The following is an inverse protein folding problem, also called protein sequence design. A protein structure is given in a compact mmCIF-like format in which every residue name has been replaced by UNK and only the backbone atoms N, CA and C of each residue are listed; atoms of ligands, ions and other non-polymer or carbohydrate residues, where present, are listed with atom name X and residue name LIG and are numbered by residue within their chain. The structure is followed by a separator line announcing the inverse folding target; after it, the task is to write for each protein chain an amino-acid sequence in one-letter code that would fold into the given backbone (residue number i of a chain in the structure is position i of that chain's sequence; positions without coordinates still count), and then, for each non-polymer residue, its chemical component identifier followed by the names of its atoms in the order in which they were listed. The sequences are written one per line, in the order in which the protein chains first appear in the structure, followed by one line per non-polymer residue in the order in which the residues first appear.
data_IF_207142340148
#
_entry.id   IF_207142340148
#
_cell.length_a   1.000
_cell.length_b   1.000
_cell.length_c   1.000
_cell.angle_alpha   90.00
_cell.angle_beta   90.00
_cell.angle_gamma   90.00
#
_symmetry.space_group_name_H-M   'P 1'
#
loop_
_entity.id
_entity.type
_entity.pdbx_description
1 polymer ?
#
# COMPACT_ATOMS: atom_id res chain seq x y z
N UNK A 1 35.83 -23.89 4.29
CA UNK A 1 34.85 -23.08 4.80
C UNK A 1 34.76 -22.55 3.37
N UNK A 2 33.50 -22.49 2.74
CA UNK A 2 33.59 -21.29 2.03
C UNK A 2 32.97 -20.03 2.52
N UNK A 3 33.38 -18.84 1.86
CA UNK A 3 33.60 -17.49 2.32
C UNK A 3 32.14 -16.81 2.10
N UNK A 4 31.13 -16.46 3.09
CA UNK A 4 30.07 -15.84 2.64
C UNK A 4 30.39 -14.65 1.68
N UNK A 5 29.43 -14.87 0.60
CA UNK A 5 29.60 -13.90 -0.52
C UNK A 5 28.91 -12.32 0.71
N UNK A 6 29.65 -11.34 0.24
CA UNK A 6 28.53 -10.35 0.92
C UNK A 6 27.39 -9.90 0.56
N UNK A 7 26.26 -9.87 0.94
CA UNK A 7 25.00 -9.87 0.63
C UNK A 7 24.93 -8.15 -0.17
N UNK A 8 24.46 -8.14 -1.55
CA UNK A 8 24.69 -7.15 -2.34
C UNK A 8 23.39 -6.16 -1.16
N UNK A 9 23.81 -4.39 -1.30
CA UNK A 9 23.38 -3.71 -0.44
C UNK A 9 22.49 -3.44 -1.30
N UNK A 10 21.97 -3.39 -3.02
CA UNK A 10 21.18 -3.08 -3.55
C UNK A 10 19.83 -4.47 -3.58
N UNK A 11 20.03 -5.24 -2.55
CA UNK A 11 19.39 -6.56 -2.65
C UNK A 11 17.55 -6.16 -1.22
N UNK A 12 16.91 -5.85 -2.43
CA UNK A 12 15.54 -5.55 -2.19
C UNK A 12 14.83 -7.34 -1.35
N UNK A 13 14.29 -6.61 0.04
CA UNK A 13 13.77 -7.58 0.76
C UNK A 13 12.42 -7.12 1.23
N UNK A 14 11.37 -8.11 1.51
CA UNK A 14 10.01 -8.13 1.86
C UNK A 14 9.81 -7.94 3.91
N UNK A 15 9.35 -7.01 4.30
CA UNK A 15 8.93 -6.49 5.47
C UNK A 15 7.67 -6.47 6.25
N UNK A 16 7.67 -7.28 6.78
CA UNK A 16 5.85 -7.14 7.24
C UNK A 16 5.88 -5.81 8.70
N UNK A 17 4.86 -5.48 8.71
CA UNK A 17 4.95 -4.14 9.11
C UNK A 17 3.30 -5.16 10.35
N UNK A 18 3.44 -4.66 11.21
CA UNK A 18 2.26 -3.91 12.32
C UNK A 18 1.32 -2.99 11.50
N UNK A 19 0.21 -3.05 11.75
CA UNK A 19 -1.13 -2.00 10.98
C UNK A 19 -0.33 -0.51 11.32
N UNK A 20 0.64 0.26 10.33
CA UNK A 20 0.46 1.44 10.27
C UNK A 20 -1.10 2.21 10.90
N UNK A 21 -1.39 3.25 11.67
CA UNK A 21 -2.61 3.54 11.82
C UNK A 21 -2.10 4.89 12.75
N UNK A 22 -3.17 5.92 12.37
CA UNK A 22 -3.16 7.49 12.95
C UNK A 22 -1.91 8.17 12.32
N UNK A 23 -0.98 8.71 13.31
CA UNK A 23 0.42 9.23 12.53
C UNK A 23 0.65 8.75 11.61
N UNK A 24 1.62 7.33 12.21
CA UNK A 24 2.23 6.35 11.60
C UNK A 24 2.04 6.35 10.51
N UNK A 25 0.46 5.85 9.93
CA UNK A 25 0.11 6.08 8.29
C UNK A 25 0.49 7.30 7.64
N UNK A 26 -0.21 8.30 8.12
CA UNK A 26 0.31 9.38 7.33
C UNK A 26 1.74 10.23 7.43
N UNK A 27 2.76 9.58 8.39
CA UNK A 27 4.01 9.72 8.09
C UNK A 27 4.57 8.55 7.28
N UNK A 28 4.15 7.40 6.60
CA UNK A 28 4.39 6.26 5.91
C UNK A 28 3.83 7.10 4.78
N UNK A 29 2.79 7.61 4.24
CA UNK A 29 2.50 7.96 3.18
C UNK A 29 3.28 9.23 2.78
N UNK A 30 3.52 10.08 3.67
CA UNK A 30 4.50 11.33 3.75
C UNK A 30 5.88 10.72 2.71
N UNK A 31 6.39 9.89 3.48
CA UNK A 31 7.66 9.35 3.12
C UNK A 31 7.93 8.45 1.95
N UNK A 32 6.53 7.92 1.54
CA UNK A 32 6.55 7.49 -0.04
C UNK A 32 6.55 8.50 -1.05
N UNK A 33 5.72 9.99 -0.81
CA UNK A 33 6.27 10.76 -1.98
C UNK A 33 7.46 11.31 -2.39
N UNK A 34 7.63 11.37 -3.55
CA UNK A 34 9.04 11.19 -4.42
C UNK A 34 9.32 9.80 -4.29
N UNK A 35 8.99 8.53 -3.82
CA UNK A 35 9.76 7.19 -3.64
C UNK A 35 8.73 6.55 -4.42
N UNK A 36 7.36 6.68 -4.24
CA UNK A 36 6.84 5.38 -5.23
C UNK A 36 6.20 6.68 -6.49
N UNK A 37 5.46 5.88 -7.77
CA UNK A 37 4.92 6.38 -9.01
C UNK A 37 3.29 6.82 -8.87
N UNK A 38 2.79 5.49 -8.43
CA UNK A 38 1.60 5.32 -8.25
C UNK A 38 0.98 4.24 -7.27
N UNK A 39 -0.12 4.64 -6.63
CA UNK A 39 -0.95 3.88 -5.77
C UNK A 39 -2.33 3.24 -6.48
N UNK A 40 -2.52 1.84 -6.12
CA UNK A 40 -3.62 1.09 -6.58
C UNK A 40 -4.54 0.65 -5.53
N UNK A 41 -5.59 0.49 -5.93
CA UNK A 41 -6.76 -0.18 -4.84
C UNK A 41 -7.62 -0.89 -5.76
N UNK A 42 -8.19 -2.13 -5.09
CA UNK A 42 -9.05 -3.18 -5.96
C UNK A 42 -10.28 -2.48 -6.01
N UNK A 43 -11.06 -2.85 -6.99
CA UNK A 43 -12.48 -2.03 -7.49
C UNK A 43 -13.00 -3.36 -6.73
N UNK A 44 -14.35 -3.06 -6.70
CA UNK A 44 -15.43 -4.02 -6.51
C UNK A 44 -16.58 -4.73 -6.66
N UNK A 45 -17.34 -5.16 -7.10
CA UNK A 45 -18.28 -5.69 -7.88
C UNK A 45 -19.78 -5.17 -7.15
N UNK A 46 -19.67 -4.37 -5.71
CA UNK A 46 -20.61 -3.74 -5.79
C UNK A 46 -20.21 -2.28 -5.20
N UNK A 47 -20.90 -1.15 -5.50
CA UNK A 47 -20.24 0.36 -4.95
C UNK A 47 -21.52 0.74 -3.68
N UNK A 48 -21.37 0.81 -2.45
CA UNK A 48 -22.56 1.47 -1.68
C UNK A 48 -21.48 3.20 -1.29
N UNK A 49 -22.44 3.92 -1.05
CA UNK A 49 -22.58 5.44 -1.05
C UNK A 49 -20.87 5.88 -0.41
N UNK A 50 -20.21 5.02 0.70
CA UNK A 50 -18.90 5.37 0.80
C UNK A 50 -17.99 4.91 0.19
N UNK A 51 -18.11 3.89 -0.48
CA UNK A 51 -17.08 3.58 -1.09
C UNK A 51 -17.19 4.65 -2.66
N UNK A 52 -18.20 5.00 -3.16
CA UNK A 52 -18.54 5.65 -3.82
C UNK A 52 -17.99 7.42 -3.65
N UNK A 53 -18.08 7.94 -2.41
CA UNK A 53 -17.45 8.72 -1.51
C UNK A 53 -16.12 8.84 -1.86
N UNK A 54 -15.28 7.43 -1.58
CA UNK A 54 -14.07 7.84 -1.36
C UNK A 54 -13.03 7.56 -3.24
N UNK A 55 -13.71 6.96 -3.87
CA UNK A 55 -13.69 6.64 -5.43
C UNK A 55 -13.57 7.93 -5.64
N UNK A 56 -14.73 9.09 -5.66
CA UNK A 56 -14.97 10.36 -5.75
C UNK A 56 -13.47 11.22 -5.89
N UNK A 57 -13.77 10.86 -4.21
CA UNK A 57 -12.73 11.68 -3.58
C UNK A 57 -10.62 11.78 -4.15
N UNK A 58 -10.74 10.83 -4.72
CA UNK A 58 -9.70 10.13 -5.20
C UNK A 58 -9.53 10.21 -6.71
N UNK A 59 -10.66 10.75 -7.78
CA UNK A 59 -10.62 10.32 -8.78
C UNK A 59 -9.85 11.75 -9.98
N UNK A 60 -9.84 12.78 -9.23
CA UNK A 60 -8.65 13.66 -9.60
C UNK A 60 -7.42 13.57 -9.78
N UNK A 61 -6.83 12.44 -9.25
CA UNK A 61 -5.66 11.55 -9.10
C UNK A 61 -5.33 10.09 -9.97
N UNK A 62 -6.58 10.25 -10.54
CA UNK A 62 -6.81 8.57 -11.58
C UNK A 62 -6.00 9.03 -12.77
N UNK A 63 -5.23 7.52 -13.06
CA UNK A 63 -4.32 7.93 -14.32
C UNK A 63 -4.49 6.54 -15.10
N UNK A 64 -5.36 5.51 -14.53
CA UNK A 64 -5.51 4.54 -15.28
C UNK A 64 -6.90 3.79 -14.73
N UNK A 65 -7.09 2.26 -14.97
CA UNK A 65 -8.55 1.30 -14.43
C UNK A 65 -9.73 1.94 -14.57
N UNK A 66 -11.13 1.08 -13.87
CA UNK A 66 -11.75 1.34 -14.18
C UNK A 66 -12.85 2.71 -14.16
N UNK A 67 -13.75 3.38 -14.48
CA UNK A 67 -14.16 4.59 -14.50
C UNK A 67 -14.54 4.79 -12.93
N UNK A 68 -14.74 5.87 -12.55
CA UNK A 68 -14.94 5.89 -10.79
C UNK A 68 -16.20 5.68 -10.55
N UNK A 69 -17.12 5.20 -11.25
CA UNK A 69 -18.54 5.21 -10.98
C UNK A 69 -18.72 3.49 -12.00
N UNK A 70 -17.85 2.74 -12.11
CA UNK A 70 -18.02 1.66 -13.08
C UNK A 70 -18.09 0.13 -11.91
N UNK A 71 -19.15 -0.33 -11.70
CA UNK A 71 -19.82 -1.81 -10.67
C UNK A 71 -18.49 -2.99 -11.95
N UNK A 72 -17.51 -3.23 -11.09
CA UNK A 72 -16.73 -4.08 -11.96
C UNK A 72 -17.22 -5.78 -11.64
N UNK A 73 -17.29 -6.69 -12.17
CA UNK A 73 -17.65 -8.17 -11.91
C UNK A 73 -16.47 -8.91 -10.94
N UNK A 74 -16.85 -9.26 -10.55
CA UNK A 74 -15.77 -10.40 -8.92
C UNK A 74 -14.65 -10.60 -9.96
N UNK A 75 -14.78 -11.48 -11.39
CA UNK A 75 -13.84 -11.68 -12.16
C UNK A 75 -12.77 -10.69 -12.18
N UNK A 76 -13.53 -9.59 -12.83
CA UNK A 76 -12.25 -8.15 -13.25
C UNK A 76 -12.23 -7.89 -12.38
N UNK A 77 -12.87 -7.96 -10.69
CA UNK A 77 -12.37 -7.26 -9.64
C UNK A 77 -10.64 -7.73 -9.20
N UNK A 78 -10.18 -9.00 -9.85
CA UNK A 78 -8.94 -9.70 -9.62
C UNK A 78 -7.85 -9.24 -10.82
N UNK A 79 -8.61 -8.44 -11.50
CA UNK A 79 -7.43 -8.17 -12.85
C UNK A 79 -7.98 -6.48 -13.54
N UNK A 80 -8.86 -6.03 -12.72
CA UNK A 80 -8.15 -4.08 -12.85
C UNK A 80 -8.30 -3.51 -11.53
N UNK A 81 -7.28 -2.72 -11.82
CA UNK A 81 -7.22 -1.71 -10.29
C UNK A 81 -7.78 -0.87 -10.44
N UNK A 82 -7.89 0.45 -9.78
CA UNK A 82 -7.92 1.67 -9.71
C UNK A 82 -6.34 2.35 -9.87
N UNK A 83 -5.66 2.91 -10.67
CA UNK A 83 -4.70 3.49 -10.64
C UNK A 83 -4.77 4.48 -10.56
N UNK A 84 -3.49 5.21 -9.71
CA UNK A 84 -3.48 6.67 -9.58
C UNK A 84 -2.19 7.52 -9.15
N UNK A 85 -2.21 8.51 -10.10
CA UNK A 85 -0.62 9.04 -9.46
C UNK A 85 -0.03 9.10 -8.37
N UNK A 86 0.56 9.07 -7.85
CA UNK A 86 1.12 9.13 -6.21
C UNK A 86 1.40 10.40 -5.83
N UNK A 87 1.44 11.42 -5.88
CA UNK A 87 1.92 12.43 -5.44
C UNK A 87 1.63 12.97 -3.68
N UNK A 88 1.72 14.49 -3.34
CA UNK A 88 1.50 14.93 -2.04
C UNK A 88 0.14 15.17 -1.65
N UNK A 89 -0.50 15.24 -2.84
CA UNK A 89 -2.59 15.55 -2.84
C UNK A 89 -2.69 14.39 -2.79
N UNK A 90 -2.39 13.10 -3.77
CA UNK A 90 -2.86 11.82 -2.90
C UNK A 90 -2.46 11.35 -1.93
N UNK A 91 -1.49 11.51 -1.12
CA UNK A 91 -1.13 11.20 0.02
C UNK A 91 -1.79 11.99 1.09
N UNK A 92 -2.40 13.13 1.13
CA UNK A 92 -2.93 13.95 1.65
C UNK A 92 -4.54 13.44 1.53
N UNK A 93 -4.92 12.59 0.44
CA UNK A 93 -6.20 12.07 0.12
C UNK A 93 -6.82 11.12 0.66
N UNK A 94 -5.88 10.03 0.57
CA UNK A 94 -5.94 9.20 1.32
C UNK A 94 -5.56 9.30 2.60
N UNK A 95 -5.14 10.02 3.73
CA UNK A 95 -4.49 10.22 5.18
C UNK A 95 -6.11 10.85 5.42
N UNK A 96 -6.90 11.33 4.58
CA UNK A 96 -8.22 12.31 4.78
C UNK A 96 -9.43 11.32 4.82
N UNK A 97 -9.32 10.16 4.06
CA UNK A 97 -10.30 9.29 3.90
C UNK A 97 -10.03 7.82 4.82
N UNK A 98 -9.03 7.42 4.92
CA UNK A 98 -8.41 6.41 5.78
C UNK A 98 -7.54 6.88 7.49
N UNK A 99 -7.66 6.06 8.66
CA UNK A 99 -7.02 6.24 9.68
C UNK A 99 -5.39 5.40 9.57
N UNK A 100 -5.79 4.12 9.00
CA UNK A 100 -4.97 2.99 8.70
C UNK A 100 -4.97 2.38 7.85
N UNK A 101 -3.94 1.58 7.09
CA UNK A 101 -3.67 0.86 5.44
C UNK A 101 -4.83 -0.20 5.67
N UNK A 102 -5.28 -0.78 6.86
CA UNK A 102 -6.19 -1.87 6.50
C UNK A 102 -7.65 -1.17 6.85
N UNK A 103 -7.77 -0.07 6.67
CA UNK A 103 -9.09 0.64 6.77
C UNK A 103 -9.37 0.68 5.38
N UNK A 104 -8.54 0.61 4.19
CA UNK A 104 -9.09 0.04 3.15
C UNK A 104 -9.67 -1.00 2.38
N UNK A 105 -11.06 -0.94 3.62
CA UNK A 105 -11.69 -2.90 3.07
C UNK A 105 -13.11 -2.49 2.76
N UNK A 106 -13.48 -3.26 2.27
CA UNK A 106 -15.35 -3.70 1.79
C UNK A 106 -15.63 -3.59 2.99
N UNK A 107 -17.12 -3.24 3.04
CA UNK A 107 -17.79 -2.81 1.70
C UNK A 107 -17.83 -0.92 1.80
N UNK A 108 -16.47 -0.55 3.03
CA UNK A 108 -17.19 1.02 2.81
C UNK A 108 -15.71 1.73 1.87
N UNK A 109 -14.53 0.91 0.98
CA UNK A 109 -13.58 1.18 0.10
C UNK A 109 -12.83 0.83 -0.43
N UNK A 110 -12.58 1.11 -1.43
CA UNK A 110 -11.66 0.14 -2.55
C UNK A 110 -10.64 -0.42 -1.47
N UNK A 111 -10.57 -1.72 -1.88
CA UNK A 111 -9.64 -2.80 -1.29
C UNK A 111 -8.40 -2.79 -1.39
N UNK A 112 -7.93 -3.04 -0.15
CA UNK A 112 -6.11 -3.60 -0.70
C UNK A 112 -5.13 -2.69 -1.43
N UNK A 113 -4.97 -1.53 -0.56
CA UNK A 113 -3.81 -0.36 -1.18
C UNK A 113 -2.71 -1.24 -0.92
N UNK A 114 -2.40 -1.18 -2.30
CA UNK A 114 -0.44 -0.82 -2.48
C UNK A 114 -0.28 0.48 -3.09
N UNK A 115 1.41 0.54 -3.12
CA UNK A 115 1.80 1.77 -3.57
C UNK A 115 2.99 1.07 -4.07
N UNK A 116 3.38 1.66 -5.47
CA UNK A 116 4.23 1.17 -6.60
C UNK A 116 5.50 2.14 -6.82
N UNK A 117 6.39 1.80 -7.22
CA UNK A 117 7.55 2.27 -7.92
C UNK A 117 8.34 1.96 -9.40
N UNK A 118 7.42 2.30 -10.42
CA UNK A 118 7.96 1.33 -11.62
C UNK A 118 7.20 0.12 -11.73
N UNK A 119 7.70 -1.07 -11.89
CA UNK A 119 7.00 -2.53 -11.61
C UNK A 119 6.61 -3.08 -10.49
N UNK A 120 7.59 -2.70 -8.90
CA UNK A 120 7.53 -2.78 -8.33
C UNK A 120 6.68 -2.69 -7.41
N UNK A 121 6.61 -3.57 -6.36
CA UNK A 121 5.48 -3.58 -5.25
C UNK A 121 6.48 -2.60 -4.62
N UNK A 122 6.10 -1.09 -3.47
CA UNK A 122 6.66 -1.02 -2.15
C UNK A 122 5.87 -1.22 -1.24
N UNK A 123 4.77 -0.81 -1.44
CA UNK A 123 4.16 -1.44 -0.62
C UNK A 123 2.67 -1.42 -0.33
N UNK A 124 2.21 -2.98 0.39
CA UNK A 124 1.26 -3.80 -0.29
C UNK A 124 0.43 -4.11 1.30
N UNK A 125 -1.17 -4.10 0.79
CA UNK A 125 -1.72 -4.15 2.16
C UNK A 125 -2.83 -5.29 1.24
N UNK A 126 -3.64 -6.20 2.69
CA UNK A 126 -4.18 -7.05 2.18
C UNK A 126 -5.29 -6.97 3.16
N UNK A 127 -6.01 -6.34 3.22
CA UNK A 127 -7.16 -5.78 4.68
C UNK A 127 -7.78 -7.11 5.40
N UNK A 128 -8.54 -7.43 4.25
CA UNK A 128 -9.15 -8.49 5.10
C UNK A 128 -8.24 -9.56 5.52
N UNK A 129 -7.18 -9.86 4.83
CA UNK A 129 -6.28 -10.41 5.79
C UNK A 129 -5.43 -9.98 6.97
N UNK A 130 -5.63 -8.80 7.06
CA UNK A 130 -5.01 -7.92 8.23
C UNK A 130 -3.46 -7.91 7.48
N UNK A 131 -3.14 -8.22 6.74
CA UNK A 131 -1.63 -8.50 6.27
C UNK A 131 -1.07 -6.74 5.39
N UNK A 132 0.11 -6.86 6.13
CA UNK A 132 0.89 -5.45 5.54
C UNK A 132 2.40 -5.52 5.14
N UNK A 133 3.07 -5.33 4.13
CA UNK A 133 4.38 -5.40 4.00
C UNK A 133 4.66 -4.15 3.19
N UNK A 134 6.32 -4.43 2.96
CA UNK A 134 7.15 -3.29 2.01
C UNK A 134 8.20 -4.08 1.73
N UNK A 135 8.36 -3.69 0.33
CA UNK A 135 9.47 -4.17 -0.19
C UNK A 135 10.71 -3.14 -0.69
N UNK A 136 11.55 -3.06 0.08
CA UNK A 136 12.67 -2.23 0.19
C UNK A 136 14.45 -3.07 0.35
N UNK A 137 15.27 -1.65 0.52
CA UNK A 137 16.65 -2.48 0.83
C UNK A 137 16.48 -2.18 2.23
N UNK A 138 17.89 -2.51 2.77
CA UNK A 138 17.80 -2.45 4.40
C UNK A 138 18.23 -0.84 4.61
N UNK A 139 19.02 -0.13 3.46
CA UNK A 139 19.39 0.73 3.70
C UNK A 139 18.10 2.09 3.60
N UNK A 140 16.96 1.55 2.99
CA UNK A 140 15.73 2.45 2.63
C UNK A 140 14.69 2.13 3.76
N UNK A 141 14.48 1.07 4.61
CA UNK A 141 14.29 0.69 5.61
C UNK A 141 14.78 1.14 7.04
N UNK A 142 15.71 1.27 7.18
CA UNK A 142 16.21 2.11 8.49
C UNK A 142 16.04 3.80 7.69
N UNK A 143 16.24 4.66 6.74
CA UNK A 143 15.47 5.89 6.24
C UNK A 143 13.70 5.78 6.62
N UNK A 144 13.26 4.91 6.31
CA UNK A 144 11.83 5.13 6.62
C UNK A 144 11.48 4.83 8.37
N UNK A 145 12.42 3.76 9.44
CA UNK A 145 12.50 3.90 10.73
C UNK A 145 12.56 4.82 11.50
N UNK A 146 13.64 5.72 10.73
CA UNK A 146 13.92 7.06 11.08
C UNK A 146 12.91 8.10 10.74
N UNK A 147 12.56 8.17 9.47
CA UNK A 147 11.43 8.95 9.71
C UNK A 147 10.14 8.68 10.19
N UNK A 148 9.40 7.69 10.43
CA UNK A 148 8.35 7.38 10.92
C UNK A 148 8.74 6.03 12.43
N UNK A 149 9.39 7.08 13.23
CA UNK A 149 9.41 6.23 14.50
C UNK A 149 8.83 5.24 15.28
N UNK A 150 7.48 5.38 14.87
CA UNK A 150 6.38 4.80 15.14
C UNK A 150 6.33 3.26 14.54
N UNK A 151 6.83 3.33 13.77
CA UNK A 151 6.70 2.12 12.55
C UNK A 151 7.14 1.21 13.37
N UNK A 152 5.98 0.02 13.33
CA UNK A 152 6.77 -1.40 13.89
C UNK A 152 6.96 -2.54 12.86
N UNK A 153 8.29 -2.90 12.59
CA UNK A 153 8.44 -4.14 11.71
C UNK A 153 8.13 -5.55 11.88
N UNK A 154 7.39 -6.48 12.10
CA UNK A 154 6.82 -7.91 12.59
C UNK A 154 8.52 -8.78 12.20
N UNK A 155 8.21 -8.58 11.02
CA UNK A 155 9.32 -9.82 10.82
C UNK A 155 10.08 -9.65 9.47
N UNK A 156 11.27 -9.83 8.51
CA UNK A 156 12.09 -9.35 7.54
C UNK A 156 12.33 -10.41 6.68
N UNK A 157 13.60 -10.73 5.78
CA UNK A 157 13.18 -11.45 5.12
C UNK A 157 13.88 -13.13 5.30
N UNK A 158 13.26 -13.59 4.80
CA UNK A 158 13.56 -15.19 4.92
C UNK A 158 12.01 -15.76 5.95
N UNK A 159 10.87 -14.79 6.38
CA UNK A 159 9.67 -14.80 7.18
C UNK A 159 9.12 -16.21 6.71
N UNK A 160 8.57 -17.38 6.83
CA UNK A 160 7.82 -18.16 6.41
C UNK A 160 6.12 -18.14 6.66
N UNK A 161 5.97 -17.11 7.32
CA UNK A 161 4.88 -16.99 8.18
C UNK A 161 4.17 -17.83 9.49
N UNK A 162 3.85 -17.72 10.39
CA UNK A 162 3.09 -18.53 11.44
C UNK A 162 1.51 -18.66 10.99
N UNK A 163 1.30 -19.76 10.23
CA UNK A 163 -0.54 -20.11 10.01
C UNK A 163 -0.47 -19.87 11.58
N UNK A 164 -1.41 -18.80 11.62
CA UNK A 164 -2.41 -19.10 13.03
C UNK A 164 -3.84 -19.71 12.50
#
# INVERSE_FOLDING_TARGET
MRPRQPKDPRQTHTWYLDEPRGETYRQLLRFAVGRVDRATLCPLSTINPRCMHAINRLAPHQTGGPAPSAVVTDSESRRKRYVYRFDSGLANKLSELADGVFDWDFPDRPADLALMSGADDWLVSVAHERMCFITTTKEELRALCSAVPSLRVESGPGYRGVRR
#
